data_IF_107444287698
#
_entry.id   IF_107444287698
#
_cell.length_a   1.000
_cell.length_b   1.000
_cell.length_c   1.000
_cell.angle_alpha   90.00
_cell.angle_beta   90.00
_cell.angle_gamma   90.00
#
_symmetry.space_group_name_H-M   'P 1'
#
loop_
_entity.id
_entity.type
_entity.pdbx_description
1 polymer ?
#
# COMPACT_ATOMS: atom_id res chain seq x y z
N UNK A 1 -4.29 -7.64 25.81
CA UNK A 1 -4.36 -6.65 24.52
C UNK A 1 -4.01 -5.61 24.31
N UNK A 2 -2.90 -5.62 24.05
CA UNK A 2 -2.52 -4.18 23.86
C UNK A 2 -2.95 -3.50 22.87
N UNK A 3 -2.97 -2.34 22.26
CA UNK A 3 -3.39 -1.91 21.07
C UNK A 3 -2.25 -2.49 19.79
N UNK A 4 -2.93 -2.62 18.87
CA UNK A 4 -2.69 -3.41 17.58
C UNK A 4 -1.84 -2.10 16.97
N UNK A 5 -0.97 -1.38 16.08
CA UNK A 5 0.04 -0.34 15.90
C UNK A 5 -0.93 -1.06 14.07
N UNK A 6 -1.19 0.38 13.84
CA UNK A 6 -1.22 0.50 12.05
C UNK A 6 -0.29 -0.05 10.97
N UNK A 7 -0.02 -0.58 10.60
CA UNK A 7 1.11 -1.06 9.37
C UNK A 7 1.15 0.56 8.35
N UNK A 8 0.32 1.49 8.72
CA UNK A 8 0.56 2.57 8.06
C UNK A 8 1.30 3.35 8.36
N UNK A 9 1.50 3.88 9.87
CA UNK A 9 2.84 4.77 10.47
C UNK A 9 4.08 4.08 10.32
N UNK A 10 3.98 2.44 10.05
CA UNK A 10 5.61 2.22 10.10
C UNK A 10 5.91 2.31 8.76
N UNK A 11 5.21 2.22 7.59
CA UNK A 11 5.13 1.91 5.95
C UNK A 11 5.82 3.77 5.93
N UNK A 12 5.15 4.74 5.94
CA UNK A 12 5.08 6.17 6.42
C UNK A 12 6.89 6.31 7.04
N UNK A 13 7.21 5.93 8.31
CA UNK A 13 8.54 5.83 8.73
C UNK A 13 9.53 5.43 7.74
N UNK A 14 9.50 4.10 7.37
CA UNK A 14 10.44 2.99 6.52
C UNK A 14 10.98 4.06 5.55
N UNK A 15 9.85 4.17 4.64
CA UNK A 15 10.23 5.26 3.56
C UNK A 15 10.59 6.76 3.86
N UNK A 16 10.38 7.76 5.38
CA UNK A 16 11.15 8.80 6.03
C UNK A 16 12.71 7.78 5.66
N UNK A 17 13.11 6.91 6.30
CA UNK A 17 13.94 6.60 7.14
C UNK A 17 15.01 6.38 5.88
N UNK A 18 14.40 5.61 4.67
CA UNK A 18 14.91 5.34 3.16
C UNK A 18 15.77 6.09 2.38
N UNK A 19 14.62 7.48 2.97
CA UNK A 19 14.88 8.84 2.04
C UNK A 19 16.28 9.04 2.24
N UNK A 20 16.00 9.10 3.98
CA UNK A 20 17.44 9.73 5.15
C UNK A 20 18.92 9.06 4.69
N UNK A 21 18.81 7.82 4.44
CA UNK A 21 19.86 6.74 4.18
C UNK A 21 20.25 7.30 2.51
N UNK A 22 19.57 7.62 1.79
CA UNK A 22 20.23 7.84 0.36
C UNK A 22 20.17 9.15 0.47
N UNK A 23 20.08 10.45 1.25
CA UNK A 23 20.93 11.54 0.86
C UNK A 23 21.73 11.84 2.18
N UNK A 24 21.86 10.94 3.03
CA UNK A 24 22.88 11.20 4.53
C UNK A 24 22.85 12.17 4.82
N UNK A 25 21.58 12.55 5.01
CA UNK A 25 21.10 13.82 5.79
C UNK A 25 20.56 13.63 7.13
N UNK A 26 20.63 14.47 7.83
CA UNK A 26 20.61 14.36 9.44
C UNK A 26 19.21 13.68 10.45
N UNK A 27 19.41 12.91 10.84
CA UNK A 27 17.82 11.92 11.49
C UNK A 27 17.04 12.77 11.91
N UNK A 28 17.15 13.89 12.65
CA UNK A 28 16.27 14.85 12.79
C UNK A 28 15.56 15.95 11.92
N UNK A 29 16.17 15.71 10.76
CA UNK A 29 15.44 16.63 9.91
C UNK A 29 14.42 15.96 8.93
N UNK A 30 13.01 16.54 8.65
CA UNK A 30 12.05 16.04 7.84
C UNK A 30 12.56 15.62 6.28
N UNK A 31 12.40 14.66 6.07
CA UNK A 31 12.81 14.48 4.40
C UNK A 31 12.10 15.09 3.55
N UNK A 32 12.28 16.11 2.62
CA UNK A 32 11.97 16.76 1.59
C UNK A 32 10.74 15.42 0.99
N UNK A 33 9.53 16.26 0.45
CA UNK A 33 8.57 15.30 -0.70
C UNK A 33 9.41 14.60 -1.78
N UNK A 34 10.37 15.20 -2.19
CA UNK A 34 11.52 15.16 -3.43
C UNK A 34 11.80 13.52 -2.77
N UNK A 35 12.65 13.37 -2.14
CA UNK A 35 13.33 12.83 -1.68
C UNK A 35 12.26 11.35 -0.91
N UNK A 36 11.16 11.56 -0.45
CA UNK A 36 10.37 10.77 -0.19
C UNK A 36 9.70 9.80 -1.61
N UNK A 37 9.31 10.88 -2.67
CA UNK A 37 9.32 10.24 -3.94
C UNK A 37 10.32 9.82 -4.33
N UNK A 38 11.33 9.96 -4.64
CA UNK A 38 12.45 9.13 -4.93
C UNK A 38 12.63 7.55 -4.17
N UNK A 39 12.43 7.92 -2.98
CA UNK A 39 12.63 6.76 -2.25
C UNK A 39 11.49 5.71 -2.31
N UNK A 40 10.30 5.84 -2.98
CA UNK A 40 9.10 5.13 -3.43
C UNK A 40 9.08 5.02 -4.82
N UNK A 41 10.65 5.37 -5.46
CA UNK A 41 10.61 5.05 -6.91
C UNK A 41 9.92 6.32 -8.02
N UNK A 42 9.62 7.07 -7.60
CA UNK A 42 8.94 7.91 -8.05
C UNK A 42 7.40 8.43 -7.85
N UNK A 43 7.17 7.90 -6.92
CA UNK A 43 5.29 8.31 -6.25
C UNK A 43 5.34 9.20 -5.38
N UNK A 44 4.55 9.75 -4.97
CA UNK A 44 4.17 10.71 -4.05
C UNK A 44 3.83 9.37 -2.82
N UNK A 45 4.15 9.80 -1.73
CA UNK A 45 3.40 8.80 -0.24
C UNK A 45 2.30 10.20 0.17
N UNK A 46 1.08 9.39 -0.05
CA UNK A 46 -0.21 9.91 0.69
C UNK A 46 -0.80 8.60 1.24
N UNK A 47 -0.82 8.90 2.87
CA UNK A 47 -0.55 7.40 3.11
C UNK A 47 -1.12 8.17 4.70
N UNK A 48 -2.08 8.11 5.56
CA UNK A 48 -2.51 8.65 6.58
C UNK A 48 -3.54 7.45 7.60
N UNK A 49 -3.42 7.78 8.99
CA UNK A 49 -4.35 7.01 9.99
C UNK A 49 -5.93 7.56 10.19
N UNK A 50 -7.03 7.04 8.89
CA UNK A 50 -8.46 7.32 9.58
C UNK A 50 -8.85 7.22 10.79
N UNK A 51 -8.33 6.50 11.83
CA UNK A 51 -8.58 6.21 13.38
C UNK A 51 -9.76 5.55 13.25
N UNK A 52 -10.29 4.88 14.03
CA UNK A 52 -11.18 3.55 14.34
C UNK A 52 -12.48 3.84 13.72
N UNK A 53 -13.28 5.51 13.89
CA UNK A 53 -14.20 6.48 13.19
C UNK A 53 -13.90 7.25 12.04
N UNK A 54 -13.60 6.45 11.04
CA UNK A 54 -13.24 7.12 9.49
C UNK A 54 -13.40 8.37 9.25
N UNK A 55 -14.83 8.44 9.27
CA UNK A 55 -15.50 9.05 8.33
C UNK A 55 -15.52 10.60 9.31
N UNK A 56 -14.82 10.28 10.74
CA UNK A 56 -14.67 11.87 11.44
C UNK A 56 -13.34 12.16 11.28
N UNK A 57 -12.40 11.51 11.02
CA UNK A 57 -11.06 11.78 10.03
C UNK A 57 -11.18 13.32 9.27
N UNK A 58 -10.01 14.27 9.40
CA UNK A 58 -9.96 15.16 8.60
C UNK A 58 -9.09 14.37 6.93
N UNK A 59 -8.31 13.49 7.28
CA UNK A 59 -7.70 12.60 6.55
C UNK A 59 -9.12 11.37 5.78
N UNK A 60 -10.09 11.30 6.23
CA UNK A 60 -11.79 10.71 5.40
C UNK A 60 -11.50 11.10 4.08
N UNK A 61 -11.58 10.14 3.12
CA UNK A 61 -11.24 10.52 1.53
C UNK A 61 -12.91 9.43 1.19
N UNK A 62 -13.69 9.85 0.53
CA UNK A 62 -14.42 9.02 -0.13
C UNK A 62 -14.13 8.25 -1.55
N UNK A 63 -14.83 7.14 -1.66
CA UNK A 63 -14.04 6.12 -2.55
C UNK A 63 -13.86 6.78 -4.29
N UNK A 64 -14.37 7.68 -4.42
CA UNK A 64 -14.53 8.21 -5.99
C UNK A 64 -12.83 8.86 -5.60
N UNK A 65 -12.74 9.82 -4.69
CA UNK A 65 -11.32 10.07 -4.82
C UNK A 65 -9.84 9.29 -4.49
N UNK A 66 -10.34 8.28 -3.88
CA UNK A 66 -9.33 6.65 -3.94
C UNK A 66 -8.82 6.52 -5.53
N UNK A 67 -9.70 7.11 -6.46
CA UNK A 67 -9.36 6.55 -8.34
C UNK A 67 -8.82 7.84 -8.73
N UNK A 68 -7.87 9.45 -7.86
CA UNK A 68 -7.64 9.84 -8.49
C UNK A 68 -5.79 8.93 -8.55
N UNK A 69 -5.62 7.96 -7.93
CA UNK A 69 -4.42 7.53 -7.22
C UNK A 69 -3.81 6.23 -8.20
N UNK A 70 -2.76 6.68 -8.71
CA UNK A 70 -2.18 5.38 -9.78
C UNK A 70 -1.92 3.99 -8.77
N UNK A 71 -1.32 4.12 -7.82
CA UNK A 71 -1.13 3.19 -6.79
C UNK A 71 -1.98 3.31 -5.47
N UNK A 72 -2.34 2.12 -4.78
CA UNK A 72 -3.00 1.67 -3.58
C UNK A 72 -2.19 0.69 -2.62
N UNK A 73 -2.16 1.05 -1.99
CA UNK A 73 -1.79 0.07 -0.64
C UNK A 73 -2.97 -0.54 0.21
N UNK A 74 -3.31 -1.81 0.63
CA UNK A 74 -4.13 -2.94 0.22
C UNK A 74 -3.45 -3.58 2.09
N UNK A 75 -4.29 -3.27 2.71
CA UNK A 75 -4.20 -3.98 4.31
C UNK A 75 -5.53 -4.90 4.95
N UNK A 76 -5.06 -5.92 5.33
CA UNK A 76 -6.72 -6.32 6.25
C UNK A 76 -6.56 -5.57 7.92
N UNK A 77 -7.37 -5.47 8.29
CA UNK A 77 -7.90 -4.74 9.53
C UNK A 77 -8.37 -5.95 10.40
N UNK A 78 -9.02 -5.53 11.13
CA UNK A 78 -9.66 -6.70 12.31
C UNK A 78 -10.00 -8.08 11.63
N UNK A 79 -10.68 -7.86 10.70
CA UNK A 79 -10.71 -9.28 10.02
C UNK A 79 -10.26 -8.59 8.09
N UNK A 80 -11.05 -9.60 7.09
CA UNK A 80 -11.07 -8.81 5.58
C UNK A 80 -11.38 -7.29 5.68
N UNK A 81 -10.74 -6.92 5.26
CA UNK A 81 -10.99 -5.06 4.23
C UNK A 81 -11.90 -5.26 2.91
N UNK A 82 -13.18 -4.84 3.16
CA UNK A 82 -13.73 -4.56 2.11
C UNK A 82 -13.41 -3.85 0.88
N UNK A 83 -12.07 -2.63 1.36
CA UNK A 83 -12.14 -1.99 0.68
C UNK A 83 -10.71 -2.65 -0.56
N UNK A 84 -10.04 -3.96 -0.53
CA UNK A 84 -9.67 -4.16 -1.64
C UNK A 84 -10.36 -4.33 -3.25
N UNK A 85 -11.71 -4.80 -3.19
CA UNK A 85 -12.51 -4.53 -4.37
C UNK A 85 -12.98 -3.58 -5.03
N UNK A 86 -12.86 -2.16 -3.87
CA UNK A 86 -13.15 -0.49 -4.31
C UNK A 86 -11.99 0.03 -5.00
N UNK A 87 -10.77 -0.68 -4.09
CA UNK A 87 -9.72 -0.50 -4.86
C UNK A 87 -8.79 -0.49 -6.43
N UNK A 88 -9.32 -2.08 -6.63
CA UNK A 88 -9.16 -2.61 -7.75
C UNK A 88 -10.10 -2.11 -8.85
N UNK A 89 -10.86 -1.50 -8.46
CA UNK A 89 -12.58 -1.12 -9.47
C UNK A 89 -11.92 0.17 -9.99
N UNK A 90 -10.51 1.17 -9.15
CA UNK A 90 -10.46 2.51 -9.74
C UNK A 90 -9.38 1.84 -10.94
N UNK A 91 -9.28 0.96 -10.67
CA UNK A 91 -7.64 0.49 -12.16
C UNK A 91 -7.07 1.19 -12.16
N UNK A 92 -5.82 1.49 -11.20
CA UNK A 92 -4.74 1.97 -10.04
C UNK A 92 -4.03 0.26 -9.91
N UNK A 93 -2.91 0.32 -9.60
CA UNK A 93 -2.14 -0.83 -9.23
C UNK A 93 -2.51 -0.96 -7.79
N UNK A 94 -2.77 -2.37 -7.20
CA UNK A 94 -2.38 -2.24 -5.76
C UNK A 94 -1.81 -3.11 -5.18
N UNK A 95 -1.15 -2.98 -4.36
CA UNK A 95 -0.30 -3.69 -3.47
C UNK A 95 -0.95 -4.26 -2.47
N UNK A 96 -0.53 -5.32 -2.17
CA UNK A 96 -1.76 -5.89 -1.38
C UNK A 96 -0.60 -7.03 -0.38
N UNK A 97 -1.16 -6.40 0.88
CA UNK A 97 -0.35 -7.61 1.93
C UNK A 97 -1.21 -8.76 2.29
N UNK A 98 -0.73 -9.83 1.67
CA UNK A 98 -1.44 -11.16 2.06
C UNK A 98 -1.95 -10.99 3.71
N UNK A 99 -3.55 -11.84 3.97
CA UNK A 99 -3.69 -11.84 5.05
C UNK A 99 -4.75 -13.11 5.01
N UNK A 100 -4.58 -13.74 6.17
CA UNK A 100 -5.37 -15.30 6.73
C UNK A 100 -6.90 -14.95 6.53
N UNK A 101 -7.32 -13.35 7.06
CA UNK A 101 -8.99 -13.09 6.54
C UNK A 101 -8.47 -12.73 4.94
N UNK A 102 -9.65 -13.97 4.06
CA UNK A 102 -9.78 -13.57 3.01
C UNK A 102 -11.18 -12.99 2.52
N UNK A 103 -11.71 -12.72 1.75
CA UNK A 103 -12.99 -12.67 0.96
C UNK A 103 -12.97 -13.78 -0.28
N UNK A 104 -13.74 -14.26 -0.46
CA UNK A 104 -14.65 -15.43 -1.16
C UNK A 104 -14.08 -15.32 -2.96
N UNK A 105 -13.93 -13.88 -3.31
CA UNK A 105 -12.91 -13.92 -4.76
C UNK A 105 -11.62 -13.05 -4.72
N UNK A 106 -10.91 -13.56 -3.37
CA UNK A 106 -9.96 -13.08 -3.15
C UNK A 106 -8.75 -14.67 -3.89
N UNK A 107 -9.46 -15.58 -4.21
CA UNK A 107 -8.51 -16.35 -4.45
C UNK A 107 -8.33 -16.31 -5.92
N UNK A 108 -9.30 -15.96 -6.52
CA UNK A 108 -9.29 -15.89 -8.17
C UNK A 108 -8.54 -14.18 -8.42
N UNK A 109 -8.53 -13.81 -7.62
CA UNK A 109 -7.46 -12.51 -8.14
C UNK A 109 -6.29 -12.61 -8.04
N UNK A 110 -5.51 -13.51 -7.25
CA UNK A 110 -4.31 -14.44 -6.74
C UNK A 110 -4.07 -14.86 -8.02
N UNK A 111 -4.61 -15.77 -8.34
CA UNK A 111 -4.60 -16.42 -9.45
C UNK A 111 -4.08 -15.73 -10.78
N UNK A 112 -5.14 -14.79 -11.00
CA UNK A 112 -5.37 -13.88 -11.69
C UNK A 112 -3.71 -12.87 -12.14
N UNK A 113 -3.21 -12.62 -11.02
CA UNK A 113 -1.93 -11.59 -10.78
C UNK A 113 -2.65 -9.94 -10.91
N UNK A 114 -4.18 -9.42 -10.36
CA UNK A 114 -4.78 -8.82 -10.53
C UNK A 114 -3.54 -7.73 -9.34
N UNK A 115 -3.17 -8.28 -8.24
CA UNK A 115 -2.30 -7.21 -7.57
C UNK A 115 -0.79 -7.68 -7.32
N UNK A 116 0.05 -6.56 -7.09
CA UNK A 116 1.39 -6.80 -6.43
C UNK A 116 1.33 -7.52 -4.94
N UNK A 117 1.49 -8.66 -4.87
CA UNK A 117 1.68 -9.11 -3.61
C UNK A 117 2.98 -9.23 -2.66
N UNK A 118 2.74 -8.08 -1.32
CA UNK A 118 4.08 -7.80 -1.03
C UNK A 118 3.99 -9.16 0.09
N UNK A 119 5.07 -9.09 0.81
CA UNK A 119 5.54 -10.67 1.92
C UNK A 119 4.34 -10.01 3.02
N UNK A 120 3.38 -11.20 3.28
CA UNK A 120 2.79 -11.71 4.83
C UNK A 120 3.19 -10.75 5.35
N UNK A 121 2.01 -9.90 6.47
CA UNK A 121 2.08 -9.34 7.59
C UNK A 121 1.44 -9.55 8.19
N UNK A 122 1.69 -10.47 9.78
CA UNK A 122 1.08 -10.30 10.93
C UNK A 122 1.36 -9.74 11.93
N UNK A 123 0.02 -8.94 12.39
CA UNK A 123 -0.03 -7.27 12.90
C UNK A 123 0.30 -7.96 15.02
N UNK A 124 0.53 -8.98 14.97
CA UNK A 124 0.23 -10.47 16.52
C UNK A 124 2.16 -10.48 16.95
N UNK A 125 2.86 -9.86 16.14
CA UNK A 125 4.77 -10.19 16.70
C UNK A 125 5.70 -8.50 16.95
N UNK A 126 5.29 -7.83 16.84
CA UNK A 126 6.14 -6.62 17.51
C UNK A 126 6.42 -5.95 15.99
N UNK A 127 7.52 -5.15 16.92
CA UNK A 127 8.54 -4.23 16.15
C UNK A 127 9.49 -4.63 15.11
N UNK A 128 9.95 -5.67 15.37
CA UNK A 128 11.00 -6.07 14.80
C UNK A 128 10.52 -7.12 13.25
N UNK A 129 9.33 -7.60 13.58
CA UNK A 129 9.52 -8.76 11.98
C UNK A 129 8.32 -7.39 11.49
N UNK A 130 7.94 -5.81 11.60
CA UNK A 130 7.98 -4.94 10.82
C UNK A 130 9.02 -4.04 10.17
N UNK A 131 10.18 -4.35 10.73
CA UNK A 131 11.10 -3.91 10.15
C UNK A 131 12.13 -4.82 8.88
N UNK A 132 11.68 -6.13 9.21
CA UNK A 132 11.78 -7.16 8.20
C UNK A 132 10.78 -6.66 7.27
N UNK A 133 9.32 -6.99 7.40
CA UNK A 133 8.62 -6.45 6.26
C UNK A 133 9.07 -5.56 5.70
N UNK A 134 9.37 -4.73 6.02
CA UNK A 134 10.00 -3.00 5.42
C UNK A 134 11.00 -3.36 4.73
N UNK A 135 11.76 -3.83 4.77
CA UNK A 135 12.96 -4.50 3.95
C UNK A 135 12.76 -5.29 2.67
N UNK A 136 11.80 -6.01 3.26
CA UNK A 136 11.54 -6.63 2.08
C UNK A 136 10.26 -5.99 1.09
N UNK A 137 9.50 -5.43 1.83
CA UNK A 137 8.25 -4.86 0.66
C UNK A 137 8.83 -4.05 0.22
N UNK A 138 9.70 -2.59 0.90
CA UNK A 138 9.96 -1.81 0.30
C UNK A 138 10.83 -1.19 -1.20
N UNK A 139 11.19 -2.53 -1.45
CA UNK A 139 12.52 -2.62 -2.76
C UNK A 139 11.60 -3.08 -4.20
N UNK A 140 10.36 -3.97 -3.36
CA UNK A 140 8.95 -4.32 -4.18
C UNK A 140 8.20 -3.56 -4.53
N UNK A 141 7.58 -2.36 -3.88
CA UNK A 141 6.89 -0.91 -4.20
C UNK A 141 8.09 -0.47 -5.07
N UNK A 142 9.06 0.22 -4.79
CA UNK A 142 9.84 1.35 -5.28
C UNK A 142 10.13 0.52 -6.89
N UNK A 143 10.80 -0.44 -6.89
CA UNK A 143 10.82 -1.37 -8.11
C UNK A 143 9.60 -1.23 -8.87
N UNK A 144 8.72 -1.67 -8.37
CA UNK A 144 7.23 -1.76 -9.13
C UNK A 144 7.05 -0.42 -9.80
N UNK A 145 7.06 0.59 -9.01
CA UNK A 145 6.39 1.79 -9.08
C UNK A 145 7.47 2.91 -10.35
N UNK A 146 8.99 2.42 -10.17
CA UNK A 146 9.96 2.46 -11.25
C UNK A 146 9.86 2.09 -12.48
N UNK A 147 9.07 0.54 -12.52
CA UNK A 147 8.84 0.19 -14.16
C UNK A 147 7.66 0.40 -14.30
N UNK A 148 6.86 0.86 -13.78
CA UNK A 148 5.17 1.48 -14.10
C UNK A 148 4.84 2.54 -14.18
N UNK A 149 6.02 4.03 -13.45
CA UNK A 149 5.21 5.69 -13.84
C UNK A 149 5.41 5.92 -14.99
N UNK A 150 5.81 5.47 -16.39
CA UNK A 150 6.37 6.10 -17.24
C UNK A 150 4.98 5.64 -18.40
N UNK A 151 4.00 4.49 -18.07
CA UNK A 151 3.66 3.48 -18.45
C UNK A 151 1.92 4.50 -18.80
N UNK A 152 1.74 4.87 -19.94
CA UNK A 152 0.72 5.90 -20.14
C UNK A 152 -0.99 4.64 -20.04
N UNK A 153 -0.62 3.54 -20.45
CA UNK A 153 -1.96 2.69 -20.06
C UNK A 153 -1.75 1.71 -19.19
N UNK A 154 -2.71 1.59 -18.03
CA UNK A 154 -3.00 0.58 -16.85
C UNK A 154 -2.02 -0.06 -16.91
N UNK A 155 -1.62 -0.80 -16.32
CA UNK A 155 -0.44 -1.67 -16.28
C UNK A 155 -1.48 -3.25 -16.55
N UNK A 156 -0.68 -4.24 -16.89
CA UNK A 156 -1.65 -5.34 -17.19
C UNK A 156 -2.47 -5.73 -16.14
N UNK A 157 -1.79 -5.81 -14.87
CA UNK A 157 -2.14 -6.64 -13.38
C UNK A 157 -3.27 -5.33 -12.83
N UNK A 158 -3.41 -3.81 -13.11
CA UNK A 158 -5.01 -3.14 -12.94
C UNK A 158 -5.56 -3.39 -13.91
N UNK A 159 -5.48 -3.91 -15.39
CA UNK A 159 -6.52 -4.12 -16.15
C UNK A 159 -7.21 -5.43 -15.56
N UNK A 160 -6.13 -6.73 -14.78
CA UNK A 160 -6.91 -7.49 -14.68
C UNK A 160 -7.47 -7.46 -13.55
N UNK A 161 -7.20 -6.52 -12.15
CA UNK A 161 -7.99 -6.14 -11.85
C UNK A 161 -9.16 -5.50 -11.76
N UNK A 162 -9.71 -5.02 -12.64
CA UNK A 162 -11.12 -4.14 -13.11
C UNK A 162 -11.86 -5.10 -13.99
N UNK A 163 -11.46 -6.08 -14.70
CA UNK A 163 -11.80 -7.01 -15.34
C UNK A 163 -12.45 -8.15 -14.69
N UNK A 164 -12.03 -8.43 -13.32
CA UNK A 164 -12.55 -8.97 -12.59
C UNK A 164 -14.00 -9.29 -12.21
N UNK A 165 -14.02 -7.60 -12.12
CA UNK A 165 -15.40 -6.91 -12.01
C UNK A 165 -16.67 -7.55 -12.73
N UNK A 166 -16.21 -8.06 -13.68
CA UNK A 166 -17.69 -8.13 -14.92
C UNK A 166 -17.75 -9.23 -14.73
N UNK A 167 -17.59 -10.37 -13.86
CA UNK A 167 -17.82 -12.09 -13.85
C UNK A 167 -17.98 -11.85 -12.20
N UNK A 168 -18.09 -11.38 -11.69
CA UNK A 168 -18.33 -11.39 -10.25
C UNK A 168 -19.81 -10.76 -9.31
#
# INVERSE_FOLDING_TARGET
VGPRRSLLPAVVKAVEDRARAATKSNPDDQPSREMLREALGGADLDVEDTKFMASRSDSYKRLEAWCDHKYALHTAGFSYSAALKYRLACGGLVFRVPSRWTEFYEPGLEQAGAAVTLPPYEHEFGDERLKEWIEQALPIIADTIRATKDGKDDPEIARKGRALRATS
#
